data_IF_286493220530
#
_entry.id   IF_286493220530
#
_cell.length_a   1.000
_cell.length_b   1.000
_cell.length_c   1.000
_cell.angle_alpha   90.00
_cell.angle_beta   90.00
_cell.angle_gamma   90.00
#
_symmetry.space_group_name_H-M   'P 1'
#
loop_
_entity.id
_entity.type
_entity.pdbx_description
1 polymer ?
#
# COMPACT_ATOMS: atom_id res chain seq x y z
N UNK A 1 -14.07 -31.53 -20.26
CA UNK A 1 -14.60 -30.34 -20.83
C UNK A 1 -14.10 -28.81 -20.24
N UNK A 2 -13.20 -28.55 -20.71
CA UNK A 2 -12.67 -26.93 -20.29
C UNK A 2 -13.87 -25.70 -20.49
N UNK A 3 -14.07 -25.58 -19.58
CA UNK A 3 -15.51 -24.17 -19.95
C UNK A 3 -14.24 -22.73 -20.09
N UNK A 4 -13.43 -23.06 -20.17
CA UNK A 4 -12.64 -21.49 -20.41
C UNK A 4 -11.87 -22.04 -21.38
N UNK A 5 -11.79 -20.91 -22.74
CA UNK A 5 -10.95 -21.45 -23.90
C UNK A 5 -9.35 -20.88 -23.04
N UNK A 6 -8.65 -21.57 -22.84
CA UNK A 6 -6.93 -21.57 -22.97
C UNK A 6 -6.58 -20.04 -23.51
N UNK A 7 -6.62 -19.04 -22.79
CA UNK A 7 -5.63 -17.82 -23.49
C UNK A 7 -4.92 -18.23 -23.54
N UNK A 8 -4.36 -18.20 -25.20
CA UNK A 8 -2.90 -18.41 -25.96
C UNK A 8 -1.93 -17.85 -24.92
N UNK A 9 -0.75 -18.19 -24.76
CA UNK A 9 0.26 -17.71 -23.98
C UNK A 9 1.12 -16.99 -25.38
N UNK A 10 0.35 -16.29 -25.76
CA UNK A 10 0.79 -15.44 -26.77
C UNK A 10 0.87 -14.11 -26.35
N UNK A 11 2.64 -14.06 -25.72
CA UNK A 11 3.37 -13.15 -25.34
C UNK A 11 3.73 -12.38 -26.24
N UNK A 12 2.12 -11.23 -26.72
CA UNK A 12 1.97 -10.21 -27.22
C UNK A 12 3.13 -8.82 -26.51
N UNK A 13 3.77 -8.85 -27.35
CA UNK A 13 4.90 -7.66 -26.98
C UNK A 13 3.85 -6.72 -26.70
N UNK A 14 2.95 -6.64 -27.30
CA UNK A 14 1.97 -5.46 -27.24
C UNK A 14 0.74 -5.34 -25.67
N UNK A 15 0.65 -4.67 -24.78
CA UNK A 15 -0.09 -4.53 -23.71
C UNK A 15 -0.88 -3.02 -23.69
N UNK A 16 -1.90 -3.05 -22.79
CA UNK A 16 -2.57 -1.86 -22.53
C UNK A 16 -2.67 -0.60 -21.66
N UNK A 17 -2.11 0.44 -21.81
CA UNK A 17 -2.29 1.12 -20.25
C UNK A 17 -3.16 2.21 -20.22
N UNK A 18 -3.53 1.32 -18.65
CA UNK A 18 -4.90 2.16 -18.55
C UNK A 18 -4.60 3.47 -17.02
N UNK A 19 -5.20 4.50 -17.11
CA UNK A 19 -4.74 5.57 -15.98
C UNK A 19 -6.45 4.78 -14.97
N UNK A 20 -6.38 5.01 -13.65
CA UNK A 20 -7.31 4.96 -12.66
C UNK A 20 -7.58 6.55 -12.02
N UNK A 21 -8.24 6.97 -12.42
CA UNK A 21 -8.70 8.19 -11.83
C UNK A 21 -9.83 7.72 -10.56
N UNK A 22 -9.14 8.21 -9.46
CA UNK A 22 -9.93 8.32 -8.25
C UNK A 22 -10.49 10.41 -8.12
N UNK A 23 -11.83 10.25 -8.25
CA UNK A 23 -12.53 11.35 -7.83
C UNK A 23 -12.19 12.49 -6.91
N UNK A 24 -11.63 13.40 -7.20
CA UNK A 24 -11.16 14.67 -5.89
C UNK A 24 -9.57 14.38 -5.16
N UNK A 25 -9.08 13.38 -5.85
CA UNK A 25 -7.22 12.99 -5.98
C UNK A 25 -6.91 13.31 -7.53
N UNK A 26 -5.47 13.79 -7.38
CA UNK A 26 -4.85 13.68 -8.31
C UNK A 26 -3.96 12.86 -8.59
N UNK A 27 -4.32 11.46 -9.32
CA UNK A 27 -3.92 10.31 -8.52
C UNK A 27 -2.67 9.56 -9.79
N UNK A 28 -2.06 9.38 -9.57
CA UNK A 28 -0.86 9.39 -10.73
C UNK A 28 -0.30 7.41 -10.75
N UNK A 29 -1.85 6.41 -10.49
CA UNK A 29 -2.19 5.19 -10.84
C UNK A 29 -2.10 5.05 -12.41
N UNK A 30 -1.78 3.86 -12.64
CA UNK A 30 -2.11 2.78 -13.62
C UNK A 30 -1.96 1.64 -13.37
N UNK A 31 -2.60 0.90 -14.25
CA UNK A 31 -2.27 -0.61 -14.83
C UNK A 31 -1.97 -0.99 -16.20
N UNK A 32 -1.42 -2.04 -16.24
CA UNK A 32 -1.16 -2.81 -17.86
C UNK A 32 -1.84 -4.16 -17.82
N UNK A 33 -2.51 -4.41 -18.37
CA UNK A 33 -3.37 -5.89 -19.30
C UNK A 33 -2.78 -6.16 -20.80
N UNK A 34 -2.55 -7.81 -20.45
CA UNK A 34 -2.36 -7.90 -22.19
C UNK A 34 -3.46 -7.83 -23.45
N UNK A 35 -4.53 -7.95 -22.60
CA UNK A 35 -5.32 -7.59 -23.46
C UNK A 35 -6.43 -6.46 -23.42
N UNK A 36 -7.04 -5.47 -24.73
CA UNK A 36 -7.65 -4.88 -24.07
C UNK A 36 -8.96 -5.03 -23.50
N UNK A 37 -9.93 -3.95 -22.54
CA UNK A 37 -10.42 -4.38 -21.88
C UNK A 37 -11.85 -3.87 -22.82
N UNK A 38 -12.84 -4.46 -22.55
CA UNK A 38 -14.08 -3.00 -22.70
C UNK A 38 -14.39 -1.85 -22.01
N UNK A 39 -14.90 -1.40 -22.27
CA UNK A 39 -15.24 -0.09 -21.60
C UNK A 39 -16.10 -0.21 -19.70
N UNK A 40 -15.25 -0.25 -18.77
CA UNK A 40 -15.51 -0.48 -17.75
C UNK A 40 -16.10 0.36 -16.87
N UNK A 41 -17.26 0.03 -16.29
CA UNK A 41 -17.98 0.31 -15.19
C UNK A 41 -17.31 1.24 -14.02
N UNK A 42 -17.89 2.56 -14.02
CA UNK A 42 -17.44 3.66 -12.57
C UNK A 42 -18.29 2.35 -11.65
N UNK A 43 -16.91 2.39 -10.57
CA UNK A 43 -17.70 2.28 -9.00
C UNK A 43 -16.99 2.97 -7.91
N UNK A 44 -17.30 2.77 -6.89
CA UNK A 44 -17.24 3.55 -5.83
C UNK A 44 -16.31 3.28 -4.47
N UNK A 45 -15.45 3.72 -3.92
CA UNK A 45 -14.67 3.40 -2.93
C UNK A 45 -15.48 4.46 -1.37
N UNK A 46 -15.20 4.28 -0.41
CA UNK A 46 -15.43 4.56 0.77
C UNK A 46 -14.33 5.28 1.97
N UNK A 47 -14.55 6.13 1.60
CA UNK A 47 -13.27 6.61 2.13
C UNK A 47 -13.24 6.82 4.07
N UNK A 48 -12.39 7.42 4.72
CA UNK A 48 -12.34 7.23 6.75
C UNK A 48 -13.60 7.66 6.96
N UNK A 49 -14.65 8.75 6.46
CA UNK A 49 -15.63 9.43 6.39
C UNK A 49 -16.83 9.29 6.07
N UNK A 50 -16.57 7.88 5.16
CA UNK A 50 -17.71 7.63 4.19
C UNK A 50 -18.28 8.19 3.25
N UNK A 51 -16.71 9.13 3.02
CA UNK A 51 -16.61 9.72 1.45
C UNK A 51 -17.12 8.50 0.51
N UNK A 52 -17.82 9.46 -0.15
CA UNK A 52 -18.07 8.32 -1.50
C UNK A 52 -16.50 8.58 -2.50
N UNK A 53 -15.80 8.02 -2.90
CA UNK A 53 -15.04 8.34 -4.12
C UNK A 53 -14.78 7.68 -5.17
N UNK A 54 -15.74 8.15 -6.35
CA UNK A 54 -15.88 7.45 -7.80
C UNK A 54 -14.93 7.07 -8.71
N UNK A 55 -14.59 5.96 -8.78
CA UNK A 55 -13.32 5.32 -9.63
C UNK A 55 -13.58 5.20 -11.26
N UNK A 56 -12.53 5.81 -11.87
CA UNK A 56 -13.44 5.96 -13.38
C UNK A 56 -11.76 5.30 -13.80
N UNK A 57 -11.60 4.57 -14.87
CA UNK A 57 -10.63 3.90 -15.64
C UNK A 57 -10.96 4.32 -17.15
N UNK A 58 -9.62 4.69 -17.33
CA UNK A 58 -9.17 4.82 -18.65
C UNK A 58 -8.44 4.83 -19.86
N UNK A 59 -8.98 3.88 -21.34
CA UNK A 59 -7.57 3.70 -21.90
C UNK A 59 -6.58 5.06 -22.22
N UNK A 60 -5.84 4.66 -22.20
CA UNK A 60 -4.41 5.50 -22.15
C UNK A 60 -3.89 5.08 -24.05
N UNK A 61 -3.38 3.79 -23.80
CA UNK A 61 -2.45 3.98 -25.70
C UNK A 61 -1.86 2.14 -25.06
N UNK A 62 -1.73 1.65 -25.95
CA UNK A 62 -1.25 0.32 -25.98
C UNK A 62 0.37 0.66 -26.15
N UNK A 63 1.07 -0.42 -25.09
CA UNK A 63 2.61 -0.32 -25.19
C UNK A 63 3.60 -1.53 -25.26
N UNK A 64 4.84 -1.31 -25.70
CA UNK A 64 5.81 -2.31 -26.14
C UNK A 64 5.61 -2.41 -24.35
N UNK A 65 5.67 -3.57 -23.68
CA UNK A 65 5.86 -4.01 -22.41
C UNK A 65 7.23 -4.79 -22.20
N UNK A 66 7.93 -4.79 -23.20
CA UNK A 66 9.33 -5.76 -23.03
C UNK A 66 10.12 -4.34 -22.38
N UNK A 67 9.99 -3.34 -22.95
CA UNK A 67 10.44 -1.89 -22.18
C UNK A 67 10.55 -1.81 -20.99
N UNK A 68 9.48 -2.30 -20.22
CA UNK A 68 8.98 -1.72 -18.88
C UNK A 68 8.91 -2.87 -17.87
N UNK A 69 9.14 -4.43 -18.50
CA UNK A 69 9.07 -5.84 -17.91
C UNK A 69 9.75 -5.82 -16.54
N UNK A 70 11.15 -5.57 -16.22
CA UNK A 70 11.73 -5.62 -15.33
C UNK A 70 11.24 -4.50 -14.17
N UNK A 71 11.01 -3.17 -14.60
CA UNK A 71 10.93 -2.13 -13.74
C UNK A 71 9.10 -2.27 -12.87
N UNK A 72 8.34 -2.82 -13.57
CA UNK A 72 6.95 -3.06 -13.29
C UNK A 72 7.06 -4.54 -12.51
N UNK A 73 7.20 -5.39 -12.69
CA UNK A 73 7.79 -6.66 -12.21
C UNK A 73 8.00 -6.54 -10.82
N UNK A 74 9.54 -5.73 -10.66
CA UNK A 74 10.39 -5.15 -9.25
C UNK A 74 9.23 -4.28 -8.27
N UNK A 75 8.38 -3.53 -9.03
CA UNK A 75 7.73 -2.80 -8.39
C UNK A 75 5.92 -3.37 -7.95
N UNK A 76 5.45 -4.41 -8.31
CA UNK A 76 4.42 -5.15 -8.27
C UNK A 76 4.93 -5.95 -7.47
N UNK A 77 5.87 -6.60 -7.26
CA UNK A 77 6.56 -7.58 -6.33
C UNK A 77 6.66 -6.63 -4.93
N UNK A 78 7.40 -5.49 -4.76
CA UNK A 78 7.45 -4.84 -4.18
C UNK A 78 6.40 -4.35 -3.04
N UNK A 79 5.49 -4.02 -4.13
CA UNK A 79 3.92 -3.64 -3.47
C UNK A 79 3.59 -4.44 -2.24
N UNK A 80 3.31 -5.88 -3.22
CA UNK A 80 3.02 -6.98 -2.37
C UNK A 80 3.53 -7.11 -0.94
N UNK A 81 4.50 -7.91 -1.34
CA UNK A 81 5.30 -7.87 -0.07
C UNK A 81 5.98 -7.03 1.02
N UNK A 82 5.89 -5.62 0.81
CA UNK A 82 6.29 -4.74 1.54
C UNK A 82 5.00 -3.53 1.89
N UNK A 83 4.84 -3.46 0.89
CA UNK A 83 3.39 -2.14 1.69
C UNK A 83 1.95 -3.53 2.01
N UNK A 84 1.59 -4.26 0.78
CA UNK A 84 0.08 -4.89 1.26
C UNK A 84 0.39 -5.88 2.12
N UNK A 85 1.33 -6.74 2.51
CA UNK A 85 1.70 -7.67 3.63
C UNK A 85 1.91 -7.06 5.18
N UNK A 86 2.28 -5.51 4.57
CA UNK A 86 2.28 -4.98 5.95
C UNK A 86 0.96 -4.38 6.48
N UNK A 87 0.05 -4.12 5.57
CA UNK A 87 -1.43 -3.55 5.87
C UNK A 87 -2.49 -4.79 6.24
N UNK A 88 -2.15 -6.31 5.47
CA UNK A 88 -2.91 -7.41 5.18
C UNK A 88 -2.73 -8.17 6.74
N UNK A 89 -1.74 -7.98 7.54
CA UNK A 89 -1.47 -9.09 8.72
C UNK A 89 -2.43 -8.70 9.96
N UNK A 90 -3.48 -7.91 9.67
CA UNK A 90 -4.48 -8.38 10.82
C UNK A 90 -5.34 -9.25 9.61
N UNK A 91 -5.79 -10.38 10.28
CA UNK A 91 -7.12 -11.23 10.32
C UNK A 91 -7.23 -11.42 9.06
N UNK A 92 -7.02 -12.39 8.18
CA UNK A 92 -8.18 -13.44 7.60
C UNK A 92 -8.94 -12.69 6.27
N UNK A 93 -9.27 -11.45 5.88
CA UNK A 93 -10.03 -10.91 5.29
C UNK A 93 -9.64 -10.23 4.20
N UNK A 94 -10.05 -11.54 2.29
CA UNK A 94 -10.54 -11.18 1.74
C UNK A 94 -10.04 -10.39 0.72
N UNK A 95 -8.62 -10.43 0.22
CA UNK A 95 -8.19 -10.14 -0.78
C UNK A 95 -6.85 -10.34 -1.37
N UNK A 96 -7.12 -12.08 -1.59
CA UNK A 96 -6.44 -13.14 -2.23
C UNK A 96 -6.07 -13.16 -3.88
N UNK A 97 -5.89 -11.64 -3.94
CA UNK A 97 -5.12 -10.96 -5.40
C UNK A 97 -3.66 -11.99 -5.39
N UNK A 98 -3.79 -12.71 -6.10
CA UNK A 98 -2.40 -13.25 -6.71
C UNK A 98 -2.08 -13.12 -8.04
N UNK A 99 -0.96 -12.32 -8.75
CA UNK A 99 -0.49 -11.78 -9.85
C UNK A 99 -0.58 -12.80 -10.49
N UNK A 100 0.53 -14.13 -10.41
CA UNK A 100 1.37 -14.67 -10.81
C UNK A 100 0.03 -15.87 -11.65
N UNK A 101 -1.04 -16.15 -10.16
CA UNK A 101 -2.05 -17.31 -10.62
C UNK A 101 -2.93 -16.56 -11.22
N UNK A 102 -3.32 -15.05 -11.65
CA UNK A 102 -4.37 -14.38 -11.76
C UNK A 102 -4.46 -14.46 -13.26
N UNK A 103 -5.47 -15.20 -14.14
CA UNK A 103 -5.83 -14.90 -15.66
C UNK A 103 -5.94 -13.87 -16.04
N UNK A 104 -6.25 -12.72 -15.84
CA UNK A 104 -6.34 -11.19 -15.69
C UNK A 104 -4.87 -10.74 -15.97
N UNK A 105 -3.63 -11.08 -15.38
CA UNK A 105 -2.34 -10.34 -15.71
C UNK A 105 -2.58 -8.79 -15.32
N UNK A 106 -3.19 -8.42 -14.53
CA UNK A 106 -3.55 -6.79 -14.66
C UNK A 106 -1.98 -6.54 -13.37
N UNK A 107 -1.23 -5.65 -13.62
CA UNK A 107 0.31 -5.22 -13.25
C UNK A 107 0.08 -4.05 -12.59
N UNK A 108 -0.21 -3.58 -11.83
CA UNK A 108 -0.41 -1.70 -11.25
C UNK A 108 1.36 -1.07 -11.57
N UNK A 109 1.08 -0.22 -12.26
CA UNK A 109 2.52 1.17 -12.01
C UNK A 109 1.73 2.25 -11.63
N UNK A 110 3.05 3.46 -11.58
CA UNK A 110 2.84 4.56 -11.65
C UNK A 110 2.57 5.30 -12.75
N UNK A 111 2.44 6.61 -13.17
CA UNK A 111 2.14 7.21 -14.30
C UNK A 111 2.98 8.39 -13.68
N UNK A 112 3.61 9.21 -15.04
CA UNK A 112 3.86 10.27 -14.99
C UNK A 112 3.42 11.46 -15.51
N UNK A 113 2.58 12.59 -15.63
CA UNK A 113 2.08 13.91 -16.15
C UNK A 113 0.58 12.91 -16.73
N UNK A 114 0.14 11.76 -16.20
CA UNK A 114 -1.39 11.03 -16.22
C UNK A 114 -1.06 10.04 -17.20
N UNK A 115 -0.06 9.95 -18.48
CA UNK A 115 -0.10 8.98 -19.96
C UNK A 115 1.74 8.33 -19.98
N UNK A 116 2.32 8.76 -19.27
CA UNK A 116 3.57 7.69 -19.04
C UNK A 116 4.01 7.13 -17.91
N UNK A 117 4.60 6.47 -17.77
CA UNK A 117 4.92 4.68 -17.39
C UNK A 117 5.76 5.58 -16.23
N UNK A 118 6.44 5.71 -14.65
CA UNK A 118 7.04 6.16 -14.04
C UNK A 118 8.16 5.41 -13.69
N UNK A 119 8.59 4.95 -14.08
CA UNK A 119 9.97 4.11 -14.23
C UNK A 119 11.15 4.56 -12.97
N UNK A 120 11.38 5.46 -12.95
CA UNK A 120 12.36 6.57 -11.96
C UNK A 120 11.43 5.96 -10.67
N UNK A 121 10.54 6.74 -10.23
CA UNK A 121 9.56 6.60 -9.25
C UNK A 121 9.25 5.39 -8.75
N UNK A 122 8.69 4.21 -10.01
CA UNK A 122 9.10 3.43 -8.83
C UNK A 122 10.12 2.15 -8.75
N UNK A 123 11.20 2.85 -9.63
CA UNK A 123 12.60 2.04 -9.01
C UNK A 123 13.14 2.98 -7.45
N UNK A 124 12.80 3.94 -7.30
CA UNK A 124 13.21 5.12 -5.94
C UNK A 124 12.15 3.99 -5.57
N UNK A 125 11.31 3.73 -5.16
CA UNK A 125 10.47 3.46 -4.00
C UNK A 125 10.73 2.02 -3.46
N UNK A 126 11.11 0.91 -4.86
CA UNK A 126 11.50 -0.31 -4.46
C UNK A 126 13.07 -0.52 -3.61
N UNK A 127 13.70 0.57 -4.10
CA UNK A 127 14.93 0.77 -3.43
C UNK A 127 15.09 1.55 -2.07
N UNK A 128 13.69 1.79 -1.28
CA UNK A 128 13.84 2.45 0.11
C UNK A 128 13.81 1.51 0.85
N UNK A 129 13.35 0.31 1.14
CA UNK A 129 14.04 -0.80 2.12
C UNK A 129 14.87 -0.86 2.92
N UNK A 130 14.48 -0.81 4.22
CA UNK A 130 15.56 -0.68 5.50
C UNK A 130 16.71 0.03 4.85
N UNK A 131 16.78 1.19 4.49
CA UNK A 131 17.13 2.29 4.40
C UNK A 131 16.87 2.71 5.73
N UNK A 132 18.62 3.38 6.56
CA UNK A 132 18.33 3.59 7.67
C UNK A 132 18.41 5.21 7.84
N UNK A 133 18.14 5.70 8.18
CA UNK A 133 18.43 7.15 8.84
C UNK A 133 19.18 7.21 9.96
N UNK A 134 20.71 8.32 9.88
CA UNK A 134 21.59 8.72 9.81
C UNK A 134 21.54 9.88 10.71
N UNK A 135 20.64 10.92 10.60
CA UNK A 135 20.86 11.64 11.20
C UNK A 135 19.42 12.39 11.22
N UNK A 136 19.58 13.22 12.71
CA UNK A 136 17.73 14.12 12.57
C UNK A 136 17.61 14.92 11.22
N UNK A 137 18.20 15.70 11.04
CA UNK A 137 18.31 16.52 9.95
C UNK A 137 17.68 15.74 8.93
N UNK A 138 17.68 14.40 8.67
CA UNK A 138 16.70 13.65 7.47
C UNK A 138 15.55 13.13 7.92
N UNK A 139 14.99 14.34 9.01
CA UNK A 139 13.88 13.53 9.57
C UNK A 139 12.46 14.65 8.56
N UNK A 140 11.88 14.34 8.21
CA UNK A 140 10.87 14.84 7.00
C UNK A 140 9.39 14.20 7.58
N UNK A 141 8.40 15.38 7.07
CA UNK A 141 7.08 15.39 7.15
C UNK A 141 6.56 14.65 6.89
N UNK A 142 6.96 14.60 5.26
CA UNK A 142 6.67 14.22 3.96
C UNK A 142 7.15 12.79 4.30
N UNK A 143 8.11 12.12 5.18
CA UNK A 143 8.46 10.74 4.87
C UNK A 143 7.47 9.90 6.55
N UNK A 144 7.64 8.49 6.17
CA UNK A 144 7.11 8.04 6.92
C UNK A 144 9.05 6.77 7.45
N UNK A 145 8.54 6.23 8.76
CA UNK A 145 9.17 5.34 9.52
C UNK A 145 8.76 4.59 10.08
N UNK A 146 10.15 3.57 10.21
CA UNK A 146 9.55 1.79 11.24
C UNK A 146 10.64 2.22 12.08
N UNK A 147 10.45 1.55 13.10
CA UNK A 147 11.40 0.94 14.05
C UNK A 147 12.23 0.04 13.52
N UNK A 148 13.62 -0.62 13.10
CA UNK A 148 13.90 -1.92 13.01
C UNK A 148 13.39 -3.01 13.55
N UNK A 149 13.77 -2.84 14.90
CA UNK A 149 13.40 -3.92 16.20
C UNK A 149 12.38 -4.20 16.18
N UNK A 150 11.16 -3.73 15.44
CA UNK A 150 10.05 -4.50 16.19
C UNK A 150 9.20 -4.93 14.87
N UNK A 151 8.55 -6.39 14.97
CA UNK A 151 7.96 -6.88 14.33
C UNK A 151 7.10 -6.48 14.01
N UNK A 152 6.33 -5.64 14.14
CA UNK A 152 4.72 -5.32 13.69
C UNK A 152 4.69 -4.25 12.28
N UNK A 153 5.62 -3.64 12.03
CA UNK A 153 6.01 -3.14 11.08
C UNK A 153 4.99 -1.49 10.93
N UNK A 154 5.17 -1.41 12.42
CA UNK A 154 4.47 -0.28 12.66
C UNK A 154 4.98 1.14 11.99
N UNK A 155 4.28 1.88 11.41
CA UNK A 155 3.94 3.25 10.57
C UNK A 155 4.50 4.09 11.50
N UNK A 156 5.49 4.99 11.36
CA UNK A 156 5.34 6.09 12.35
C UNK A 156 5.42 7.43 11.32
N UNK A 157 5.17 8.68 11.96
CA UNK A 157 5.43 9.89 11.20
C UNK A 157 6.21 11.04 12.05
N UNK A 158 7.27 11.68 11.94
CA UNK A 158 7.45 12.68 13.18
C UNK A 158 7.07 13.67 13.35
N UNK A 159 7.20 14.12 14.60
CA UNK A 159 6.40 15.30 15.21
C UNK A 159 7.51 16.37 15.41
N UNK A 160 7.75 17.49 14.74
CA UNK A 160 8.28 18.42 14.38
C UNK A 160 8.65 19.56 16.12
N UNK A 161 8.10 19.43 16.94
CA UNK A 161 7.88 20.04 18.34
C UNK A 161 8.92 19.88 18.74
N UNK A 162 9.47 21.45 19.21
CA UNK A 162 10.89 21.53 19.78
C UNK A 162 11.11 21.42 21.24
N UNK A 163 9.62 21.55 21.46
CA UNK A 163 9.28 21.49 22.98
C UNK A 163 9.53 20.09 23.79
N UNK A 164 9.17 19.16 22.58
CA UNK A 164 9.52 17.34 22.44
C UNK A 164 10.62 17.18 22.23
N UNK A 165 11.21 17.54 22.05
CA UNK A 165 12.62 17.07 21.86
C UNK A 165 13.66 16.37 23.08
N UNK A 166 13.85 15.24 22.74
CA UNK A 166 14.33 14.23 23.80
C UNK A 166 15.98 14.34 23.60
N UNK A 167 16.86 14.07 24.38
CA UNK A 167 18.27 13.42 24.24
C UNK A 167 18.14 12.09 25.03
N UNK A 168 18.83 10.79 24.18
CA UNK A 168 19.07 9.28 24.71
C UNK A 168 19.74 9.69 26.20
N UNK A 169 20.34 10.50 26.92
CA UNK A 169 20.04 10.53 28.49
C UNK A 169 19.56 11.49 29.09
N UNK A 170 18.73 11.67 28.41
CA UNK A 170 17.31 12.28 29.39
C UNK A 170 16.87 11.27 29.86
N UNK A 171 15.81 11.60 31.41
CA UNK A 171 15.79 10.68 32.41
C UNK A 171 14.37 9.68 31.81
N UNK A 172 14.46 8.35 31.79
CA UNK A 172 13.60 7.46 31.35
C UNK A 172 12.35 7.94 32.33
N UNK A 173 11.28 8.87 32.13
CA UNK A 173 9.81 8.95 32.96
C UNK A 173 8.56 8.02 33.18
N UNK A 174 8.68 6.58 32.24
CA UNK A 174 7.94 5.75 32.60
C UNK A 174 7.68 5.25 33.89
N UNK A 175 6.47 4.84 34.09
CA UNK A 175 6.10 3.70 35.58
C UNK A 175 7.09 2.92 35.93
N UNK A 176 7.52 2.11 35.34
CA UNK A 176 8.08 0.82 35.68
C UNK A 176 9.91 0.60 35.57
N UNK A 177 10.50 1.17 36.62
CA UNK A 177 11.84 1.55 36.98
C UNK A 177 12.28 0.22 37.27
N UNK A 178 12.92 0.05 36.94
CA UNK A 178 14.36 -1.32 37.13
C UNK A 178 14.84 -0.63 37.55
N UNK A 179 15.81 -0.73 38.67
CA UNK A 179 17.11 0.53 39.71
C UNK A 179 18.13 0.67 38.52
N UNK A 180 18.19 -0.47 37.48
CA UNK A 180 19.17 -0.45 36.59
C UNK A 180 18.61 1.01 35.15
N UNK A 181 17.84 1.37 34.83
CA UNK A 181 17.35 1.99 33.95
C UNK A 181 16.63 3.39 34.12
N UNK A 182 17.83 4.62 34.11
CA UNK A 182 17.78 6.04 34.26
C UNK A 182 17.49 6.80 33.35
N UNK A 183 17.95 6.13 31.87
CA UNK A 183 17.96 7.01 30.92
C UNK A 183 17.17 6.33 29.97
N UNK A 184 16.71 6.75 28.57
CA UNK A 184 16.39 6.51 27.53
C UNK A 184 17.17 5.06 26.63
N UNK A 185 18.78 5.85 26.57
CA UNK A 185 19.59 4.46 26.42
C UNK A 185 19.59 3.61 27.67
N UNK A 186 19.69 3.67 28.40
CA UNK A 186 19.33 2.49 29.16
C UNK A 186 17.81 2.00 29.09
N UNK A 187 16.94 2.30 29.10
CA UNK A 187 16.15 1.47 28.42
C UNK A 187 15.78 0.77 27.20
N UNK A 188 16.67 1.48 26.03
CA UNK A 188 16.95 0.88 24.88
C UNK A 188 17.63 -0.39 25.03
N UNK A 189 18.91 -0.12 25.86
CA UNK A 189 20.14 -1.07 25.74
C UNK A 189 19.47 -2.59 26.58
N UNK A 190 18.44 -1.99 27.28
CA UNK A 190 18.00 -3.33 28.10
C UNK A 190 17.42 -3.64 27.23
N UNK A 191 16.65 -3.65 26.69
CA UNK A 191 15.32 -3.83 26.02
C UNK A 191 16.31 -4.68 24.25
N UNK A 192 17.48 -4.13 23.88
CA UNK A 192 17.93 -4.69 23.16
C UNK A 192 19.31 -5.05 23.38
N UNK A 193 19.63 -6.19 23.91
CA UNK A 193 21.08 -6.34 24.39
C UNK A 193 22.13 -6.11 23.65
N UNK A 194 22.32 -6.05 22.43
CA UNK A 194 23.05 -6.11 21.81
C UNK A 194 22.85 -5.04 20.84
N UNK A 195 22.51 -3.96 20.82
CA UNK A 195 22.40 -2.47 20.34
C UNK A 195 22.81 -1.32 21.49
N UNK A 196 23.90 -0.93 21.01
CA UNK A 196 24.44 0.19 21.90
C UNK A 196 24.39 1.65 21.19
N UNK A 197 23.65 2.27 22.35
CA UNK A 197 22.95 3.60 21.71
C UNK A 197 24.02 4.85 22.22
N UNK A 198 23.40 5.74 21.18
CA UNK A 198 24.72 7.08 21.35
C UNK A 198 24.03 7.68 21.94
N UNK A 199 24.97 7.97 23.33
CA UNK A 199 24.51 8.82 24.65
C UNK A 199 24.48 10.34 24.01
N UNK A 200 23.39 10.89 24.50
CA UNK A 200 23.86 12.34 24.06
C UNK A 200 23.40 12.66 23.58
N UNK A 201 22.72 11.56 21.85
CA UNK A 201 21.96 11.92 20.77
C UNK A 201 20.69 12.09 20.76
N UNK A 202 20.50 13.47 19.81
CA UNK A 202 18.70 13.81 19.64
C UNK A 202 18.14 12.59 19.47
N UNK A 203 16.75 12.33 19.65
CA UNK A 203 16.04 11.37 19.65
C UNK A 203 15.02 11.93 18.54
N UNK A 204 14.52 11.06 18.20
CA UNK A 204 13.10 11.53 16.76
C UNK A 204 11.76 11.35 17.75
N UNK A 205 11.05 12.20 18.02
CA UNK A 205 9.55 12.36 18.44
C UNK A 205 8.89 11.76 17.41
N UNK A 206 8.28 10.76 17.62
CA UNK A 206 7.12 9.87 16.43
C UNK A 206 5.85 10.15 17.01
N UNK A 207 4.68 9.65 16.07
CA UNK A 207 3.19 9.52 16.32
C UNK A 207 3.52 8.19 15.36
N UNK A 208 2.43 6.86 16.27
CA UNK A 208 2.04 5.79 15.28
C UNK A 208 0.96 6.48 14.52
N UNK A 209 1.11 6.57 13.24
CA UNK A 209 0.19 6.02 12.48
C UNK A 209 -0.85 4.88 11.93
N UNK A 210 -2.24 5.42 12.24
CA UNK A 210 -3.62 4.12 12.33
C UNK A 210 -3.10 3.27 11.19
N UNK A 211 -3.19 2.08 10.82
CA UNK A 211 -3.02 1.23 9.98
C UNK A 211 -4.25 1.57 8.78
N UNK A 212 -4.30 1.70 7.59
CA UNK A 212 -5.27 2.07 6.56
C UNK A 212 -6.17 0.71 6.90
N UNK A 213 -7.65 0.83 6.38
CA UNK A 213 -8.84 -0.37 6.17
C UNK A 213 -7.80 -0.86 4.92
N UNK A 214 -8.70 -2.44 4.80
CA UNK A 214 -7.99 -3.10 3.67
C UNK A 214 -8.85 -3.05 2.81
N UNK A 215 -10.30 -2.75 2.95
CA UNK A 215 -10.97 -3.22 1.87
C UNK A 215 -12.37 -1.52 1.76
N UNK A 216 -12.11 -0.80 1.23
CA UNK A 216 -12.86 0.26 0.67
C UNK A 216 -14.25 0.03 -0.18
N UNK A 217 -14.69 -1.26 -0.38
CA UNK A 217 -15.66 -1.55 -1.23
C UNK A 217 -16.81 -1.29 -0.72
N UNK A 218 -16.98 -1.20 0.89
CA UNK A 218 -18.00 -1.34 1.32
C UNK A 218 -17.75 0.18 1.86
N UNK A 219 -19.21 0.37 2.59
CA UNK A 219 -19.49 1.79 3.65
C UNK A 219 -18.79 0.64 5.02
N UNK A 220 -17.94 1.99 5.89
CA UNK A 220 -18.50 1.94 7.17
C UNK A 220 -19.74 1.21 8.29
N UNK A 221 -20.44 0.30 8.33
CA UNK A 221 -21.29 0.65 8.98
C UNK A 221 -21.23 0.84 10.23
N UNK A 222 -22.32 2.09 10.60
CA UNK A 222 -22.00 2.97 11.66
C UNK A 222 -22.88 1.66 13.05
N UNK A 223 -22.81 0.97 12.72
CA UNK A 223 -23.59 0.15 14.05
C UNK A 223 -22.93 -1.09 14.58
N UNK A 224 -21.49 -1.04 14.40
CA UNK A 224 -20.34 -1.57 15.49
C UNK A 224 -20.08 -0.26 16.53
N UNK A 225 -20.79 -0.21 17.10
CA UNK A 225 -20.82 0.51 18.72
C UNK A 225 -19.90 -0.19 19.42
N UNK A 226 -18.87 0.29 19.53
CA UNK A 226 -18.13 0.14 21.08
C UNK A 226 -17.13 -1.23 21.36
N UNK A 227 -17.11 -2.53 20.73
CA UNK A 227 -16.13 -3.23 20.96
C UNK A 227 -14.80 -2.25 21.25
N UNK A 228 -14.72 -1.85 22.63
CA UNK A 228 -13.47 -1.27 23.33
C UNK A 228 -12.53 -2.54 23.50
N UNK A 229 -12.23 -3.15 22.51
CA UNK A 229 -10.86 -3.72 22.97
C UNK A 229 -9.88 -3.08 22.94
N UNK A 230 -9.02 -2.88 24.08
CA UNK A 230 -7.74 -2.32 24.24
C UNK A 230 -6.87 -2.61 24.00
N UNK A 231 -6.89 -2.03 22.61
CA UNK A 231 -5.48 -1.50 21.53
C UNK A 231 -5.52 -0.09 22.44
N UNK A 232 -4.90 0.16 23.16
CA UNK A 232 -4.40 1.98 24.15
C UNK A 232 -4.38 2.84 23.00
N UNK A 233 -4.88 3.72 23.51
CA UNK A 233 -5.04 5.00 22.68
C UNK A 233 -3.17 5.08 22.59
N UNK A 234 -2.71 4.88 21.36
CA UNK A 234 -1.45 5.06 20.84
C UNK A 234 -1.48 5.92 20.21
N UNK A 235 -2.77 6.31 19.47
CA UNK A 235 -2.33 7.04 18.25
C UNK A 235 -2.67 8.56 18.42
N UNK A 236 -2.46 9.13 19.48
CA UNK A 236 -2.54 10.40 20.13
C UNK A 236 -0.86 10.77 21.08
N UNK A 237 -0.25 9.31 21.28
CA UNK A 237 0.95 9.42 22.23
C UNK A 237 2.38 9.74 21.35
N UNK A 238 2.94 10.64 22.10
CA UNK A 238 4.43 10.90 21.36
C UNK A 238 5.06 9.88 21.54
N UNK A 239 5.75 9.47 20.97
CA UNK A 239 7.15 7.96 21.47
C UNK A 239 8.01 8.69 20.92
N UNK A 240 9.44 8.53 21.80
CA UNK A 240 11.04 9.33 21.16
C UNK A 240 11.34 7.97 21.24
N UNK A 241 11.98 8.07 19.80
CA UNK A 241 13.31 6.35 19.54
C UNK A 241 14.95 7.64 19.23
N UNK A 242 15.63 6.76 19.79
CA UNK A 242 16.87 6.63 19.45
C UNK A 242 16.97 6.70 17.42
N UNK A 243 17.44 7.69 16.75
CA UNK A 243 17.73 7.76 15.35
C UNK A 243 18.31 6.54 14.61
N UNK A 244 18.96 6.11 15.56
CA UNK A 244 19.49 4.81 14.76
C UNK A 244 18.92 3.38 15.16
N UNK A 245 17.79 3.72 15.95
CA UNK A 245 16.30 2.83 15.56
C UNK A 245 15.68 3.01 14.52
N UNK A 246 16.22 3.89 13.72
CA UNK A 246 14.92 3.92 12.78
C UNK A 246 15.34 4.05 11.36
N UNK A 247 14.60 3.31 10.43
CA UNK A 247 14.45 3.33 9.18
C UNK A 247 13.58 3.69 8.14
N UNK A 248 13.70 4.21 7.71
CA UNK A 248 12.50 4.72 6.21
C UNK A 248 11.49 4.03 6.41
N UNK A 249 10.25 4.17 5.95
CA UNK A 249 9.06 3.45 5.84
C UNK A 249 9.30 2.85 4.02
N UNK A 250 8.42 1.43 3.94
CA UNK A 250 8.38 1.33 2.78
C UNK A 250 7.96 2.70 1.55
N UNK A 251 7.43 3.28 1.81
CA UNK A 251 6.63 4.20 1.31
C UNK A 251 6.81 6.20 2.09
N UNK A 252 6.64 6.81 0.90
CA UNK A 252 6.71 8.60 1.91
C UNK A 252 5.34 8.16 2.39
N UNK A 253 4.54 9.67 2.78
CA UNK A 253 3.27 9.43 2.74
C UNK A 253 2.32 10.33 1.68
N UNK A 254 2.91 10.36 0.88
CA UNK A 254 1.91 10.62 -0.29
C UNK A 254 1.95 9.53 -1.48
N UNK A 255 2.45 8.57 -1.88
CA UNK A 255 3.01 7.30 -2.34
C UNK A 255 1.88 6.49 -1.19
N UNK A 256 1.90 6.53 0.03
CA UNK A 256 0.97 5.44 1.13
C UNK A 256 -0.60 5.54 0.72
N UNK A 257 -0.63 7.17 0.71
CA UNK A 257 -2.31 7.39 -0.04
C UNK A 257 -2.49 6.98 -1.25
N UNK A 258 -1.75 6.85 -1.74
CA UNK A 258 -1.88 6.20 -3.51
C UNK A 258 -2.36 4.88 -3.37
N UNK A 259 -1.30 3.94 -2.41
CA UNK A 259 -1.06 2.52 -2.46
C UNK A 259 -2.57 2.03 -1.27
N UNK A 260 -2.86 2.40 -0.68
CA UNK A 260 -3.71 2.07 0.44
C UNK A 260 -5.04 1.67 -0.45
N UNK A 261 -5.54 1.69 -1.53
CA UNK A 261 -6.48 2.00 -1.96
C UNK A 261 -6.48 0.63 -3.23
N UNK A 262 -5.38 -0.06 -3.91
CA UNK A 262 -5.22 -0.14 -4.62
C UNK A 262 -5.74 -1.63 -4.54
N UNK A 263 -5.81 -2.60 -3.42
CA UNK A 263 -5.96 -3.75 -3.35
C UNK A 263 -7.83 -3.89 -3.32
N UNK A 264 -8.30 -2.96 -2.94
CA UNK A 264 -9.91 -2.69 -3.15
C UNK A 264 -9.69 -2.79 -4.60
N UNK A 265 -9.40 -1.92 -5.47
CA UNK A 265 -9.25 -1.46 -6.64
C UNK A 265 -9.13 -2.81 -7.74
N UNK A 266 -8.36 -3.50 -7.45
CA UNK A 266 -7.92 -4.58 -8.18
C UNK A 266 -8.22 -5.58 -8.25
N UNK A 267 -8.78 -5.89 -6.84
CA UNK A 267 -10.04 -7.19 -6.97
C UNK A 267 -11.28 -6.79 -7.62
N UNK A 268 -11.34 -5.48 -7.34
CA UNK A 268 -12.99 -4.65 -8.11
C UNK A 268 -12.49 -4.50 -9.37
N UNK A 269 -11.87 -4.32 -10.34
CA UNK A 269 -11.36 -4.79 -11.26
C UNK A 269 -11.37 -5.91 -11.92
N UNK A 270 -10.84 -6.71 -11.25
CA UNK A 270 -10.88 -8.35 -11.30
C UNK A 270 -12.16 -8.61 -11.33
N UNK A 271 -12.96 -8.52 -10.91
CA UNK A 271 -14.14 -9.06 -10.75
C UNK A 271 -15.01 -8.60 -12.00
N UNK A 272 -15.48 -7.74 -12.20
CA UNK A 272 -15.74 -6.68 -13.38
C UNK A 272 -15.13 -7.66 -14.67
N UNK A 273 -13.73 -7.45 -14.76
CA UNK A 273 -13.49 -9.07 -15.71
C UNK A 273 -14.13 -10.23 -16.29
N UNK A 274 -14.24 -10.37 -14.90
CA UNK A 274 -14.68 -12.18 -15.11
C UNK A 274 -16.03 -12.17 -15.30
N UNK A 275 -16.81 -10.74 -14.95
CA UNK A 275 -18.30 -10.38 -15.35
C UNK A 275 -17.96 -10.05 -16.70
N UNK A 276 -17.47 -9.83 -17.42
CA UNK A 276 -17.15 -9.22 -18.97
C UNK A 276 -16.89 -10.68 -19.93
N UNK A 277 -16.36 -11.28 -19.31
CA UNK A 277 -15.73 -12.53 -20.07
C UNK A 277 -16.82 -13.79 -20.02
N UNK A 278 -17.79 -13.70 -18.74
CA UNK A 278 -18.75 -14.39 -18.39
C UNK A 278 -19.95 -13.84 -19.72
N UNK A 279 -20.26 -12.89 -19.57
CA UNK A 279 -21.33 -12.10 -20.95
C UNK A 279 -20.92 -12.24 -22.14
N UNK A 280 -19.36 -12.16 -22.50
CA UNK A 280 -18.90 -12.90 -23.98
C UNK A 280 -19.28 -14.36 -23.59
N UNK A 281 -18.83 -15.16 -22.88
CA UNK A 281 -19.25 -16.61 -23.20
C UNK A 281 -20.86 -17.16 -23.50
N UNK A 282 -21.22 -15.89 -22.36
CA UNK A 282 -23.28 -16.51 -22.80
C UNK A 282 -23.65 -15.69 -23.80
N UNK A 283 -23.14 -14.48 -24.65
CA UNK A 283 -23.74 -14.28 -26.00
C UNK A 283 -22.89 -14.92 -26.99
N UNK A 284 -21.84 -15.94 -27.22
CA UNK A 284 -21.62 -16.63 -27.82
C UNK A 284 -22.26 -17.91 -27.82
N UNK A 285 -22.68 -18.37 -26.57
CA UNK A 285 -23.99 -19.25 -26.59
C UNK A 285 -25.00 -19.40 -26.81
N UNK A 286 -25.90 -18.14 -26.75
CA UNK A 286 -27.08 -17.45 -27.04
C UNK A 286 -27.34 -17.54 -28.43
N UNK A 287 -25.62 -16.84 -29.28
CA UNK A 287 -25.82 -16.90 -30.95
C UNK A 287 -26.20 -18.33 -31.37
N UNK A 288 -26.57 -19.48 -30.69
CA UNK A 288 -27.26 -20.69 -31.12
C UNK A 288 -28.54 -20.84 -31.25
N UNK A 289 -29.17 -19.83 -30.54
CA UNK A 289 -30.58 -19.81 -30.93
C UNK A 289 -30.98 -18.53 -32.05
N UNK A 290 -30.53 -18.85 -33.10
CA UNK A 290 -31.17 -18.10 -34.26
C UNK A 290 -32.63 -18.83 -34.23
N UNK A 291 -33.33 -18.13 -33.66
CA UNK A 291 -35.19 -17.85 -33.98
C UNK A 291 -34.90 -18.73 -35.22
N UNK A 292 -35.45 -19.90 -35.54
CA UNK A 292 -36.43 -19.98 -37.26
C UNK A 292 -37.07 -18.99 -37.08
N UNK A 293 -36.68 -17.92 -38.23
CA UNK A 293 -37.84 -17.01 -39.02
C UNK A 293 -38.91 -18.17 -39.58
N UNK A 294 -40.12 -17.85 -38.63
CA UNK A 294 -41.30 -18.63 -39.58
C UNK A 294 -41.56 -18.07 -40.38
#
# INVERSE_FOLDING_TARGET
MTLFPQLSTDLSNSWHLYRINIQKEKDELGFIVPSKLIELPNFNLYGANNEILTVDINYIKTIDYTKYKNEIKCFCKYLFENIFDGIVNSSQTILNFNIEYSSFKLLPCLLKNYDEIDCERMLSICNRLKKPVEHHSQLSDDELYVAWHLQNRQLYITVPDIVLLKRTSDLWTHKTKLETIKTYADYFEHKLPNVSIHRDSLMATVKAISNPRINYLHQISTEKKATKHSATDLSDQCIHYPIELLHYGPVNQADLKLFYKLPSILVRLTQLYWIEQLRIVFASEIKIYKVRES
#
